data_IF_875648917309
#
_entry.id   IF_875648917309
#
_cell.length_a   1.000
_cell.length_b   1.000
_cell.length_c   1.000
_cell.angle_alpha   90.00
_cell.angle_beta   90.00
_cell.angle_gamma   90.00
#
_symmetry.space_group_name_H-M   'P 1'
#
loop_
_entity.id
_entity.type
_entity.pdbx_description
1 polymer ?
#
# COMPACT_ATOMS: atom_id res chain seq x y z
N UNK A 1 5.21 -0.62 24.52
CA UNK A 1 3.76 -0.79 23.38
C UNK A 1 4.66 -1.50 21.96
N UNK A 2 3.90 -2.52 21.68
CA UNK A 2 4.17 -3.12 20.43
C UNK A 2 3.80 -2.26 19.34
N UNK A 3 4.21 -2.14 18.58
CA UNK A 3 4.31 -1.36 17.21
C UNK A 3 3.62 -2.33 16.15
N UNK A 4 2.38 -2.68 16.29
CA UNK A 4 1.51 -3.37 14.84
C UNK A 4 2.44 -3.00 14.02
N UNK A 5 2.91 -3.69 12.96
CA UNK A 5 3.47 -3.07 11.68
C UNK A 5 1.97 -3.65 10.79
N UNK A 6 1.82 -3.11 10.00
CA UNK A 6 1.11 -3.42 9.07
C UNK A 6 1.70 -3.26 7.58
N UNK A 7 1.94 -4.40 6.96
CA UNK A 7 2.45 -4.28 5.95
C UNK A 7 1.82 -4.84 3.77
N UNK A 8 1.97 -4.32 3.40
CA UNK A 8 1.32 -4.50 1.70
C UNK A 8 2.42 -5.03 1.21
N UNK A 9 2.12 -6.37 0.70
CA UNK A 9 2.55 -7.52 -0.18
C UNK A 9 2.47 -7.31 -1.61
N UNK A 10 2.92 -7.76 -2.54
CA UNK A 10 2.44 -7.93 -3.93
C UNK A 10 3.55 -9.90 -3.96
N UNK A 11 1.83 -10.39 -3.90
CA UNK A 11 2.18 -11.51 -4.27
C UNK A 11 2.16 -12.26 -5.70
N UNK A 12 3.23 -12.95 -6.52
CA UNK A 12 3.34 -13.36 -7.48
C UNK A 12 3.39 -14.93 -7.60
N UNK A 13 2.28 -15.19 -7.77
CA UNK A 13 2.03 -16.75 -8.64
C UNK A 13 2.23 -17.44 -9.60
N UNK A 14 3.04 -18.10 -10.38
CA UNK A 14 3.20 -18.70 -11.54
C UNK A 14 2.23 -20.11 -11.33
N UNK A 15 1.56 -20.35 -12.00
CA UNK A 15 0.61 -21.05 -12.08
C UNK A 15 1.10 -22.08 -12.52
N UNK A 16 1.52 -22.05 -13.96
CA UNK A 16 2.62 -23.52 -14.48
C UNK A 16 3.56 -24.40 -13.43
N UNK A 17 4.48 -23.31 -12.49
CA UNK A 17 5.54 -24.28 -11.68
C UNK A 17 4.80 -24.00 -10.53
N UNK A 18 4.18 -23.87 -10.00
CA UNK A 18 4.08 -23.48 -8.41
C UNK A 18 4.69 -22.09 -7.99
N UNK A 19 5.73 -21.55 -8.40
CA UNK A 19 6.49 -20.82 -7.73
C UNK A 19 5.92 -19.75 -7.17
N UNK A 20 6.12 -19.08 -6.27
CA UNK A 20 5.18 -18.50 -5.72
C UNK A 20 6.42 -16.75 -5.04
N UNK A 21 6.64 -15.83 -5.13
CA UNK A 21 7.45 -14.74 -4.91
C UNK A 21 6.10 -13.86 -3.89
N UNK A 22 6.97 -13.25 -3.06
CA UNK A 22 6.22 -12.30 -2.43
C UNK A 22 7.33 -10.90 -2.21
N UNK A 23 6.68 -9.87 -2.56
CA UNK A 23 7.55 -8.16 -2.48
C UNK A 23 6.97 -7.05 -1.71
N UNK A 24 7.84 -7.25 -0.59
CA UNK A 24 7.17 -5.55 0.06
C UNK A 24 7.03 -4.59 -0.29
N UNK A 25 5.94 -3.74 -0.55
CA UNK A 25 5.74 -2.78 -1.14
C UNK A 25 6.36 -1.82 -0.40
N UNK A 26 5.95 -1.31 0.18
CA UNK A 26 6.48 -0.12 1.26
C UNK A 26 7.36 -0.46 2.85
N UNK A 27 7.91 0.10 3.04
CA UNK A 27 9.02 0.16 4.60
C UNK A 27 7.53 0.81 5.42
N UNK A 28 6.93 1.69 5.11
CA UNK A 28 5.57 2.02 6.52
C UNK A 28 4.73 0.68 6.49
N UNK A 29 4.05 1.18 7.33
CA UNK A 29 2.85 0.72 8.07
C UNK A 29 1.73 1.49 7.23
N UNK A 30 1.25 0.24 6.16
CA UNK A 30 0.16 1.05 5.54
C UNK A 30 -1.30 0.10 5.58
N UNK A 31 -2.45 0.82 5.75
CA UNK A 31 -3.50 0.35 5.99
C UNK A 31 -4.84 0.75 5.04
N UNK A 32 -5.82 0.34 4.75
CA UNK A 32 -7.15 0.69 4.27
C UNK A 32 -6.57 0.89 2.88
N UNK A 33 -6.65 0.13 2.10
CA UNK A 33 -6.07 0.11 0.84
C UNK A 33 -6.97 0.21 -0.26
N UNK A 34 -7.29 1.33 -1.00
CA UNK A 34 -7.93 1.49 -2.14
C UNK A 34 -7.30 1.68 -3.63
N UNK A 35 -8.02 1.12 -4.64
CA UNK A 35 -7.92 0.84 -5.91
C UNK A 35 -9.09 1.65 -6.72
N UNK A 36 -8.76 1.79 -7.90
CA UNK A 36 -9.69 2.37 -8.97
C UNK A 36 -10.55 1.21 -8.97
N UNK A 37 -12.13 1.48 -9.00
CA UNK A 37 -12.76 0.87 -9.04
C UNK A 37 -13.03 -0.10 -10.60
N UNK A 38 -13.12 0.84 -10.97
CA UNK A 38 -12.95 -0.03 -12.42
C UNK A 38 -11.76 -0.99 -13.06
N UNK A 39 -10.77 -1.44 -12.25
CA UNK A 39 -9.84 -1.85 -12.46
C UNK A 39 -9.52 -2.88 -11.49
N UNK A 40 -11.05 -3.37 -10.28
CA UNK A 40 -11.10 -4.55 -9.83
C UNK A 40 -10.53 -5.93 -10.20
N UNK A 41 -10.06 -6.73 -9.84
CA UNK A 41 -9.63 -7.94 -10.41
C UNK A 41 -8.97 -7.74 -12.06
N UNK A 42 -8.47 -6.33 -12.22
CA UNK A 42 -7.51 -6.61 -13.70
C UNK A 42 -6.53 -5.94 -13.33
N UNK A 43 -5.40 -5.73 -14.19
CA UNK A 43 -4.47 -5.04 -13.82
C UNK A 43 -4.25 -3.64 -13.71
N UNK A 44 -3.99 -3.58 -12.40
CA UNK A 44 -3.87 -1.98 -11.93
C UNK A 44 -2.62 -1.40 -11.70
N UNK A 45 -2.34 -0.06 -12.08
CA UNK A 45 -0.85 0.46 -11.34
C UNK A 45 -0.74 1.29 -10.44
N UNK A 46 -1.85 1.63 -10.02
CA UNK A 46 -2.18 3.06 -8.63
C UNK A 46 -2.79 2.12 -7.39
N UNK A 47 -2.30 2.15 -6.02
CA UNK A 47 -3.50 1.95 -5.36
C UNK A 47 -2.92 3.24 -4.39
N UNK A 48 -3.93 3.46 -3.18
CA UNK A 48 -3.77 4.48 -2.18
C UNK A 48 -3.64 3.79 -1.31
N UNK A 49 -3.42 4.07 0.35
CA UNK A 49 -3.21 3.82 1.58
C UNK A 49 -3.12 4.35 2.57
N UNK A 50 -3.82 4.36 4.05
CA UNK A 50 -3.94 5.06 4.76
C UNK A 50 -2.10 5.34 5.38
N UNK A 51 -1.52 5.87 5.62
CA UNK A 51 0.07 5.63 6.45
C UNK A 51 -0.72 5.35 7.89
N UNK A 52 -0.15 4.24 8.54
CA UNK A 52 -0.39 4.62 10.24
C UNK A 52 0.36 5.38 10.87
N UNK A 53 -0.43 6.44 11.91
CA UNK A 53 0.85 6.85 12.32
C UNK A 53 0.28 6.62 14.02
N UNK A 54 0.65 7.59 14.87
CA UNK A 54 0.19 6.94 16.57
C UNK A 54 -1.23 6.78 16.84
N UNK A 55 -1.92 5.55 17.08
CA UNK A 55 -2.79 5.82 17.59
C UNK A 55 -3.49 6.76 18.23
N UNK A 56 -5.08 7.53 17.77
CA UNK A 56 -5.54 7.04 16.64
C UNK A 56 -5.71 7.18 15.60
N UNK A 57 -4.21 7.97 15.17
CA UNK A 57 -4.65 8.84 13.91
C UNK A 57 -3.59 7.85 12.80
N UNK A 58 -4.28 8.28 11.80
CA UNK A 58 -3.39 8.22 10.44
C UNK A 58 -2.76 9.70 10.32
N UNK A 59 -1.52 9.39 9.36
CA UNK A 59 -0.15 10.68 9.18
C UNK A 59 -0.59 10.59 7.68
N UNK A 60 -1.13 10.45 7.46
CA UNK A 60 -1.47 10.58 5.53
C UNK A 60 -2.09 9.95 4.79
N UNK A 61 -2.08 10.41 3.57
CA UNK A 61 -2.35 8.89 2.45
C UNK A 61 -0.96 8.59 1.76
N UNK A 62 -0.78 7.30 1.45
CA UNK A 62 0.50 7.41 0.37
C UNK A 62 -0.40 6.73 -1.07
N UNK A 63 0.00 6.99 -2.02
CA UNK A 63 -0.10 6.41 -3.62
C UNK A 63 1.16 5.72 -3.79
N UNK A 64 0.98 4.17 -4.18
CA UNK A 64 1.99 3.65 -4.43
C UNK A 64 1.81 3.15 -6.32
N UNK A 65 2.86 3.36 -6.85
CA UNK A 65 3.30 2.87 -8.32
C UNK A 65 3.42 1.44 -8.36
N UNK A 66 2.61 0.33 -8.92
CA UNK A 66 3.07 -0.86 -8.53
C UNK A 66 3.45 -1.65 -10.19
N UNK A 67 3.99 0.03 -10.93
CA UNK A 67 4.90 -1.14 -11.92
C UNK A 67 6.68 -0.46 -11.73
N UNK A 68 6.71 0.16 -10.66
CA UNK A 68 7.70 0.15 -9.77
C UNK A 68 8.31 -1.12 -8.78
N UNK A 69 7.49 -1.85 -8.47
CA UNK A 69 7.62 -2.92 -7.24
C UNK A 69 9.02 -3.33 -7.99
N UNK A 70 10.02 -3.60 -6.68
CA UNK A 70 11.11 -4.01 -6.97
C UNK A 70 12.02 -3.27 -7.53
N UNK A 71 11.69 -1.88 -7.66
CA UNK A 71 12.63 -0.82 -8.00
C UNK A 71 12.75 -0.15 -6.71
N UNK A 72 13.89 0.89 -5.99
CA UNK A 72 13.75 1.85 -5.25
C UNK A 72 12.72 2.89 -4.75
N UNK A 73 12.19 3.04 -5.90
CA UNK A 73 11.35 3.84 -5.60
C UNK A 73 9.72 3.67 -6.15
N UNK A 74 9.30 2.62 -5.55
CA UNK A 74 7.74 1.98 -5.36
C UNK A 74 6.76 3.45 -4.85
N UNK A 75 7.30 4.19 -4.23
CA UNK A 75 6.26 5.34 -3.75
C UNK A 75 6.09 6.25 -4.24
N UNK A 76 4.87 7.18 -4.78
CA UNK A 76 4.86 8.16 -5.27
C UNK A 76 4.25 9.13 -4.09
N UNK A 77 4.98 9.83 -4.27
CA UNK A 77 4.39 11.36 -2.92
C UNK A 77 2.84 11.66 -3.12
N UNK A 78 2.06 11.59 -2.36
CA UNK A 78 1.04 11.89 -2.37
C UNK A 78 0.74 12.83 -0.88
N UNK A 79 1.52 14.57 -0.35
CA UNK A 79 1.51 14.91 1.08
C UNK A 79 0.15 15.36 0.72
N UNK A 80 -1.04 14.82 1.52
CA UNK A 80 -2.83 15.17 1.80
C UNK A 80 -2.99 14.92 3.49
N UNK A 81 -2.65 16.03 3.86
CA UNK A 81 -2.88 16.43 5.46
C UNK A 81 -4.47 16.30 5.45
N UNK A 82 -5.07 15.13 5.70
CA UNK A 82 -6.31 14.68 6.22
C UNK A 82 -6.71 14.24 7.62
N UNK A 83 -6.73 15.69 7.80
CA UNK A 83 -7.41 15.69 8.94
C UNK A 83 -8.98 14.95 9.19
N UNK A 84 -9.11 14.07 9.68
CA UNK A 84 -10.15 13.15 10.06
C UNK A 84 -10.62 14.51 11.00
N UNK A 85 -11.56 14.98 10.59
CA UNK A 85 -12.76 15.97 11.94
C UNK A 85 -13.40 14.81 12.04
N UNK A 86 -13.08 14.91 13.40
CA UNK A 86 -14.14 14.13 14.57
C UNK A 86 -15.55 14.52 13.91
N UNK A 87 -16.54 13.94 13.86
CA UNK A 87 -17.78 14.60 14.39
C UNK A 87 -18.11 13.13 16.01
#
# INVERSE_FOLDING_TARGET
MELMQVRVEMIRINLRTGAVSCTTLSPESLEFGLIHQGYVGRNNRFGYFGVSGPMPKFSGIRKLDFARVGADDCMSAIHSHFFLLGT
#
